data_IF_148334926353
#
_entry.id   IF_148334926353
#
_cell.length_a   1.000
_cell.length_b   1.000
_cell.length_c   1.000
_cell.angle_alpha   90.00
_cell.angle_beta   90.00
_cell.angle_gamma   90.00
#
_symmetry.space_group_name_H-M   'P 1'
#
loop_
_entity.id
_entity.type
_entity.pdbx_description
1 polymer ?
#
# COMPACT_ATOMS: atom_id res chain seq x y z
N UNK A 1 -7.10 2.63 18.72
CA UNK A 1 -5.99 2.10 17.86
C UNK A 1 -5.73 3.49 17.15
N UNK A 2 -4.51 3.97 17.30
CA UNK A 2 -3.11 4.98 17.32
C UNK A 2 -2.64 4.59 15.98
N UNK A 3 -2.71 3.44 15.07
CA UNK A 3 -2.11 2.66 14.31
C UNK A 3 -1.70 3.22 12.80
N UNK A 4 -2.04 4.85 12.72
CA UNK A 4 -2.33 5.40 11.47
C UNK A 4 -1.23 5.70 10.59
N UNK A 5 -0.21 6.63 11.81
CA UNK A 5 0.83 7.36 11.05
C UNK A 5 1.82 6.46 10.72
N UNK A 6 2.56 5.55 11.61
CA UNK A 6 3.78 4.91 11.78
C UNK A 6 3.58 4.11 10.43
N UNK A 7 2.27 3.58 10.16
CA UNK A 7 1.64 2.34 9.20
C UNK A 7 2.50 3.27 7.87
N UNK A 8 2.03 4.15 7.86
CA UNK A 8 1.67 5.15 6.61
C UNK A 8 2.94 5.33 5.98
N UNK A 9 3.96 6.09 7.26
CA UNK A 9 5.51 6.21 7.40
C UNK A 9 6.21 4.82 6.64
N UNK A 10 6.02 3.58 7.31
CA UNK A 10 6.95 2.55 6.65
C UNK A 10 5.99 2.15 5.24
N UNK A 11 4.57 1.96 4.77
CA UNK A 11 4.05 1.79 3.31
C UNK A 11 4.75 3.05 2.42
N UNK A 12 5.32 3.60 3.02
CA UNK A 12 5.74 5.24 2.72
C UNK A 12 7.18 4.97 2.18
N UNK A 13 8.02 4.17 3.18
CA UNK A 13 9.69 3.88 3.03
C UNK A 13 9.38 2.74 1.76
N UNK A 14 8.59 1.53 1.91
CA UNK A 14 8.52 0.73 1.46
C UNK A 14 8.57 1.24 -0.56
N UNK A 15 7.46 1.83 -0.50
CA UNK A 15 7.03 2.94 -2.00
C UNK A 15 8.08 3.12 -2.31
N UNK A 16 9.20 4.11 -1.86
CA UNK A 16 10.25 4.55 -2.37
C UNK A 16 11.41 3.60 -2.45
N UNK A 17 11.50 2.50 -2.01
CA UNK A 17 12.66 1.65 -1.84
C UNK A 17 12.04 0.47 -3.93
N UNK A 18 10.91 0.70 -3.99
CA UNK A 18 10.53 0.16 -5.06
C UNK A 18 11.09 1.36 -6.33
N UNK A 19 11.72 0.35 -7.37
CA UNK A 19 11.97 0.44 -9.34
C UNK A 19 10.51 1.06 -9.50
N UNK A 20 10.67 1.72 -10.64
CA UNK A 20 9.19 2.00 -11.74
C UNK A 20 8.55 1.35 -11.94
N UNK A 21 9.23 0.02 -12.19
CA UNK A 21 8.31 -1.16 -12.82
C UNK A 21 7.50 -1.93 -11.78
N UNK A 22 8.12 -2.28 -10.45
CA UNK A 22 7.77 -2.58 -9.52
C UNK A 22 6.22 -2.06 -9.06
N UNK A 23 6.62 -0.55 -9.06
CA UNK A 23 5.78 0.42 -8.65
C UNK A 23 4.63 0.08 -9.43
N UNK A 24 5.15 0.13 -10.75
CA UNK A 24 3.47 -0.08 -11.79
C UNK A 24 3.19 -1.25 -11.62
N UNK A 25 3.52 -2.04 -11.41
CA UNK A 25 3.12 -3.37 -10.87
C UNK A 25 2.11 -3.02 -9.62
N UNK A 26 2.61 -2.47 -8.84
CA UNK A 26 1.65 -2.35 -7.27
C UNK A 26 0.83 -1.39 -7.82
N UNK A 27 0.23 -0.57 -8.84
CA UNK A 27 -0.53 0.47 -9.04
C UNK A 27 -1.75 -0.49 -9.36
N UNK A 28 -1.42 -1.32 -10.83
CA UNK A 28 -2.26 -2.29 -11.31
C UNK A 28 -2.54 -2.99 -10.07
N UNK A 29 -1.86 -4.01 -9.02
CA UNK A 29 -3.02 -4.50 -8.17
C UNK A 29 -3.59 -3.39 -6.99
N UNK A 30 -3.54 -2.64 -6.86
CA UNK A 30 -3.97 -1.65 -6.08
C UNK A 30 -5.50 -1.50 -6.76
N UNK A 31 -5.28 -1.46 -8.01
CA UNK A 31 -6.83 -1.30 -9.09
C UNK A 31 -7.29 -2.39 -9.65
N UNK A 32 -6.74 -2.82 -9.12
CA UNK A 32 -7.65 -4.49 -9.48
C UNK A 32 -8.01 -5.12 -8.36
N UNK A 33 -7.90 -4.89 -7.48
CA UNK A 33 -8.25 -5.35 -6.21
C UNK A 33 -9.41 -4.18 -5.18
N UNK A 34 -8.55 -3.09 -5.77
CA UNK A 34 -9.75 -2.12 -5.41
C UNK A 34 -9.96 -0.97 -6.32
N UNK A 35 -11.37 -1.15 -7.24
CA UNK A 35 -11.89 -1.08 -8.18
C UNK A 35 -12.16 0.25 -8.05
N UNK A 36 -12.71 1.14 -6.86
CA UNK A 36 -12.61 2.40 -6.56
C UNK A 36 -11.75 2.96 -6.85
N UNK A 37 -10.40 2.68 -6.79
CA UNK A 37 -9.29 3.64 -7.05
C UNK A 37 -9.03 4.13 -8.47
N UNK A 38 -9.90 3.03 -9.30
CA UNK A 38 -9.19 3.70 -10.75
C UNK A 38 -9.95 5.10 -11.11
N UNK A 39 -10.56 5.32 -10.87
CA UNK A 39 -10.75 6.76 -11.19
C UNK A 39 -10.10 7.94 -10.00
N UNK A 40 -9.23 7.33 -8.94
CA UNK A 40 -8.20 8.39 -8.46
C UNK A 40 -7.20 8.76 -9.12
N UNK A 41 -6.62 9.67 -8.70
CA UNK A 41 -5.65 10.41 -9.08
C UNK A 41 -4.43 11.27 -8.18
N UNK A 42 -3.35 11.30 -8.40
CA UNK A 42 -2.48 12.32 -7.59
C UNK A 42 -2.25 11.43 -6.13
N UNK A 43 -2.74 12.38 -5.00
CA UNK A 43 -2.74 12.31 -3.87
C UNK A 43 -3.81 11.35 -3.21
N UNK A 44 -4.95 11.52 -3.79
CA UNK A 44 -5.84 10.30 -3.67
C UNK A 44 -5.86 9.00 -3.97
N UNK A 45 -5.02 8.29 -4.88
CA UNK A 45 -4.20 7.41 -5.25
C UNK A 45 -3.40 6.96 -4.71
N UNK A 46 -2.48 7.88 -4.02
CA UNK A 46 -1.06 7.67 -2.94
C UNK A 46 -1.91 7.11 -2.01
N UNK A 47 -2.80 7.89 -1.63
CA UNK A 47 -3.02 7.46 -0.23
C UNK A 47 -3.81 5.79 -0.34
N UNK A 48 -4.54 5.62 -1.39
CA UNK A 48 -4.90 4.29 -1.57
C UNK A 48 -4.43 3.59 -1.47
N UNK A 49 -2.94 3.62 -2.18
CA UNK A 49 -1.74 2.79 -2.31
C UNK A 49 -1.03 2.86 -1.31
N UNK A 50 -0.62 3.56 -0.19
CA UNK A 50 -0.45 3.47 0.99
C UNK A 50 -1.24 2.90 1.75
N UNK A 51 -2.37 3.08 2.14
CA UNK A 51 -3.31 2.09 2.42
C UNK A 51 -3.01 0.38 2.19
N UNK A 52 -3.25 -0.08 0.79
CA UNK A 52 -3.13 -1.16 0.34
C UNK A 52 -1.87 -1.88 0.77
N UNK A 53 -0.42 -0.77 0.79
CA UNK A 53 0.81 -1.33 1.14
C UNK A 53 0.83 -1.57 2.88
N UNK A 54 0.23 -1.00 3.19
CA UNK A 54 -0.81 -1.51 4.97
C UNK A 54 -0.87 -2.35 5.55
N UNK A 55 -1.89 -2.78 4.46
CA UNK A 55 -2.93 -4.18 5.13
C UNK A 55 -2.55 -4.79 4.51
N UNK A 56 -1.41 -5.41 3.21
CA UNK A 56 -1.08 -6.36 2.84
C UNK A 56 0.47 -6.29 3.37
N UNK A 57 0.84 -5.66 3.53
CA UNK A 57 2.58 -5.88 4.05
C UNK A 57 2.88 -5.62 5.73
N UNK A 58 2.15 -4.81 6.03
CA UNK A 58 2.74 -4.54 7.17
C UNK A 58 1.82 -4.75 8.37
N UNK A 59 0.99 -5.40 8.52
CA UNK A 59 0.05 -6.12 9.26
C UNK A 59 0.42 -7.07 9.44
N UNK A 60 1.14 -7.97 8.81
CA UNK A 60 1.47 -9.34 9.65
C UNK A 60 2.98 -8.87 10.43
N UNK A 61 3.10 -9.20 11.69
CA UNK A 61 3.87 -10.10 12.07
C UNK A 61 2.75 -11.44 13.05
N UNK A 62 2.37 -12.23 12.40
CA UNK A 62 1.56 -13.34 12.85
C UNK A 62 0.91 -13.84 11.67
N UNK A 63 1.19 -14.95 10.91
CA UNK A 63 1.13 -16.03 11.14
C UNK A 63 1.49 -17.10 9.99
N UNK A 64 3.01 -17.43 10.53
CA UNK A 64 3.82 -18.81 10.80
C UNK A 64 4.38 -19.19 11.99
N UNK A 65 2.78 -19.82 12.86
CA UNK A 65 3.15 -20.83 14.11
C UNK A 65 1.81 -21.04 14.74
N UNK A 66 1.37 -21.58 13.76
CA UNK A 66 0.70 -23.25 15.06
C UNK A 66 0.01 -24.03 13.73
#
# INVERSE_FOLDING_TARGET
>A
MKLNAELAARAWEFAQGLDLDEYRRLQDEVRAAWPATEKLRGLDFDRALLAFIAERWLEEPKKKAA
#
